data_IF_397705923517
#
_entry.id   IF_397705923517
#
_cell.length_a   1.000
_cell.length_b   1.000
_cell.length_c   1.000
_cell.angle_alpha   90.00
_cell.angle_beta   90.00
_cell.angle_gamma   90.00
#
_symmetry.space_group_name_H-M   'P 1'
#
loop_
_entity.id
_entity.type
_entity.pdbx_description
1 polymer ?
#
# COMPACT_ATOMS: atom_id res chain seq x y z
N UNK A 1 7.66 27.45 8.26
CA UNK A 1 6.01 26.92 8.29
C UNK A 1 6.48 25.59 8.13
N UNK A 2 6.21 25.07 9.12
CA UNK A 2 5.33 23.65 9.13
C UNK A 2 4.25 23.82 8.33
N UNK A 3 4.35 23.25 7.11
CA UNK A 3 3.41 22.62 6.55
C UNK A 3 2.20 21.69 6.92
N UNK A 4 1.19 21.43 7.36
CA UNK A 4 0.23 20.22 7.85
C UNK A 4 0.00 19.31 6.65
N UNK A 5 -0.38 18.20 6.20
CA UNK A 5 -0.30 17.36 5.01
C UNK A 5 -1.70 17.08 5.83
N UNK A 6 -3.06 17.72 6.19
CA UNK A 6 -4.51 16.92 6.81
C UNK A 6 -4.94 16.23 5.66
N UNK A 7 -5.06 17.16 4.33
CA UNK A 7 -5.74 16.48 3.50
C UNK A 7 -5.39 15.18 3.17
N UNK A 8 -3.89 14.78 3.50
CA UNK A 8 -3.37 13.45 2.55
C UNK A 8 -3.90 12.23 3.43
N UNK A 9 -4.23 12.60 5.01
CA UNK A 9 -5.31 11.48 6.06
C UNK A 9 -6.17 11.71 6.11
N UNK A 10 -7.15 12.54 5.43
CA UNK A 10 -8.39 12.56 5.06
C UNK A 10 -9.53 10.93 4.97
N UNK A 11 -10.51 10.48 4.99
CA UNK A 11 -11.24 9.37 4.71
C UNK A 11 -11.73 9.91 3.27
N UNK A 12 -11.69 8.80 2.26
CA UNK A 12 -12.21 9.72 0.81
C UNK A 12 -13.16 8.24 0.00
N UNK A 13 -13.43 8.50 -1.42
CA UNK A 13 -14.21 7.35 -1.52
C UNK A 13 -13.04 6.96 -2.99
N UNK A 14 -12.48 5.96 -3.11
CA UNK A 14 -11.97 5.71 -4.50
C UNK A 14 -12.91 5.07 -5.60
N UNK A 15 -13.91 5.58 -6.11
CA UNK A 15 -14.54 4.36 -7.24
C UNK A 15 -15.41 4.00 -6.19
N UNK A 16 -15.45 2.96 -5.92
CA UNK A 16 -16.91 2.38 -5.07
C UNK A 16 -16.49 1.75 -3.74
N UNK A 17 -15.22 2.13 -3.56
CA UNK A 17 -14.46 1.60 -2.47
C UNK A 17 -14.59 2.96 -1.37
N UNK A 18 -14.53 2.93 0.06
CA UNK A 18 -14.19 3.78 1.11
C UNK A 18 -13.03 3.23 1.40
N UNK A 19 -12.00 4.94 1.60
CA UNK A 19 -10.76 4.58 1.75
C UNK A 19 -10.78 5.43 3.30
N UNK A 20 -9.52 5.06 3.87
CA UNK A 20 -9.31 5.76 5.31
C UNK A 20 -8.89 6.59 5.14
N UNK A 21 -7.53 6.80 4.20
CA UNK A 21 -6.58 8.36 3.88
C UNK A 21 -6.27 7.79 2.54
N UNK A 22 -6.21 9.32 2.10
CA UNK A 22 -5.61 9.74 0.39
C UNK A 22 -3.65 8.90 0.03
N UNK A 23 -3.43 8.11 1.18
CA UNK A 23 -1.84 7.37 0.79
C UNK A 23 -2.15 6.22 0.29
N UNK A 24 -1.29 6.27 -0.33
CA UNK A 24 -1.39 4.82 -1.66
C UNK A 24 -0.24 4.27 -2.21
N UNK A 25 0.32 3.24 -1.06
CA UNK A 25 1.60 2.57 -1.72
C UNK A 25 1.31 1.78 -3.42
N UNK A 26 2.07 2.01 -3.82
CA UNK A 26 2.55 2.23 -5.46
C UNK A 26 2.90 0.47 -5.65
N UNK A 27 2.52 0.08 -6.88
CA UNK A 27 2.83 -0.79 -7.49
C UNK A 27 4.30 -1.12 -7.92
N UNK A 28 4.74 -1.99 -7.07
CA UNK A 28 6.68 -2.03 -7.31
C UNK A 28 6.98 -3.44 -7.13
N UNK A 29 8.04 -3.28 -8.37
CA UNK A 29 8.36 -5.20 -8.94
C UNK A 29 9.18 -5.34 -8.11
N UNK A 30 9.29 -5.92 -7.19
CA UNK A 30 10.79 -6.79 -6.49
C UNK A 30 11.30 -8.04 -6.94
N UNK A 31 12.41 -7.99 -8.22
CA UNK A 31 12.39 -9.09 -8.79
C UNK A 31 13.04 -10.36 -8.55
N UNK A 32 12.83 -10.17 -7.05
CA UNK A 32 13.57 -12.03 -5.93
C UNK A 32 13.05 -11.95 -5.06
N UNK A 33 11.45 -11.84 -4.80
CA UNK A 33 10.38 -11.85 -3.97
C UNK A 33 9.44 -13.14 -3.94
N UNK A 34 9.12 -13.69 -5.58
CA UNK A 34 8.34 -14.42 -6.52
C UNK A 34 9.21 -15.70 -6.39
N UNK A 35 8.84 -16.79 -6.80
CA UNK A 35 9.63 -18.08 -6.87
C UNK A 35 9.10 -18.06 -8.45
N UNK A 36 10.21 -19.10 -9.46
CA UNK A 36 10.47 -19.34 -10.61
C UNK A 36 9.26 -19.16 -11.70
N UNK A 37 8.30 -19.73 -11.04
CA UNK A 37 6.82 -19.90 -11.80
C UNK A 37 5.72 -19.00 -11.59
N UNK A 38 6.23 -17.65 -11.29
CA UNK A 38 5.69 -16.33 -10.93
C UNK A 38 4.94 -16.35 -9.33
N UNK A 39 4.82 -17.38 -8.87
CA UNK A 39 3.94 -17.85 -7.55
C UNK A 39 4.26 -17.16 -6.16
N UNK A 40 3.42 -16.58 -5.59
CA UNK A 40 3.80 -15.79 -4.13
C UNK A 40 5.27 -16.76 -2.96
N UNK A 41 6.09 -15.47 -2.53
CA UNK A 41 6.94 -16.13 -1.85
C UNK A 41 6.28 -15.61 -0.75
N UNK A 42 6.88 -16.72 0.91
CA UNK A 42 6.07 -16.18 2.13
C UNK A 42 7.10 -14.67 2.45
N UNK A 43 8.32 -14.30 1.58
CA UNK A 43 8.82 -12.83 1.79
C UNK A 43 8.37 -11.38 1.05
N UNK A 44 7.11 -12.29 0.22
CA UNK A 44 6.32 -11.23 -0.78
C UNK A 44 4.92 -10.71 0.48
N UNK A 45 4.50 -12.04 0.54
CA UNK A 45 3.42 -12.15 1.97
C UNK A 45 4.15 -10.95 3.57
N UNK A 46 5.06 -11.40 3.44
CA UNK A 46 5.58 -10.60 4.87
C UNK A 46 5.65 -9.47 4.44
N UNK A 47 6.10 -8.77 3.61
CA UNK A 47 6.51 -7.57 2.75
C UNK A 47 5.24 -7.21 2.90
N UNK A 48 3.92 -7.81 1.99
CA UNK A 48 2.50 -7.06 1.97
C UNK A 48 1.99 -6.78 3.29
N UNK A 49 2.24 -8.04 4.26
CA UNK A 49 1.46 -7.89 5.94
C UNK A 49 2.37 -6.14 6.07
N UNK A 50 3.32 -6.40 6.15
CA UNK A 50 4.63 -4.77 6.83
C UNK A 50 3.55 -3.53 6.06
N UNK A 51 3.80 -3.56 4.79
CA UNK A 51 2.98 -2.33 3.95
C UNK A 51 1.43 -1.93 4.85
N UNK A 52 0.50 -2.86 4.86
CA UNK A 52 -0.74 -3.47 5.26
C UNK A 52 -1.00 -2.52 6.11
N UNK A 53 0.34 -2.58 7.74
CA UNK A 53 0.43 -1.94 8.61
C UNK A 53 1.23 -0.66 8.83
N UNK A 54 1.02 -0.17 8.04
CA UNK A 54 1.96 1.19 7.49
C UNK A 54 0.80 2.30 7.42
N UNK A 55 -0.74 2.03 7.78
CA UNK A 55 -1.63 2.98 7.63
C UNK A 55 -2.55 3.38 6.47
N UNK A 56 -1.37 3.27 5.49
CA UNK A 56 -1.79 3.09 3.87
C UNK A 56 -3.51 2.97 3.62
N UNK A 57 -3.91 3.62 2.80
CA UNK A 57 -5.49 3.83 2.83
C UNK A 57 -5.67 2.79 0.82
N UNK A 58 -4.35 2.50 0.45
CA UNK A 58 -4.17 2.00 -0.86
C UNK A 58 -2.97 1.42 -0.89
N UNK A 59 -3.48 -0.20 -1.46
CA UNK A 59 -2.01 -1.00 -1.57
C UNK A 59 -2.47 -1.38 -3.46
N UNK A 60 -1.70 -1.19 -4.35
CA UNK A 60 -1.86 -1.45 -5.51
C UNK A 60 -0.22 -2.93 -6.34
#
# INVERSE_FOLDING_TARGET
MTQTLSRLFEPTTWGKLPVRNRIKYGACCVSNYNERDGTITVRELGRMQVIAGTDCGIIT
#
